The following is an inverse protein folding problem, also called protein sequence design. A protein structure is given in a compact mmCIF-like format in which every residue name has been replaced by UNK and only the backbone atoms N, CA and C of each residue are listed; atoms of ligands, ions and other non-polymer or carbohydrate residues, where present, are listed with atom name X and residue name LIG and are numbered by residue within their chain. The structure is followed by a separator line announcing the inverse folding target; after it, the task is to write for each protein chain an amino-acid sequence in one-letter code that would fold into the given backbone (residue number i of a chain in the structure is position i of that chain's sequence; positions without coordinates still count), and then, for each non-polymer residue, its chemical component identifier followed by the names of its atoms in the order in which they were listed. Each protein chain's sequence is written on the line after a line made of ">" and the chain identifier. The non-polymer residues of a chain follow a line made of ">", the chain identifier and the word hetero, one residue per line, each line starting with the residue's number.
data_IF_402709692948
#
_entry.id   IF_402709692948
#
_cell.length_a   1.000
_cell.length_b   1.000
_cell.length_c   1.000
_cell.angle_alpha   90.00
_cell.angle_beta   90.00
_cell.angle_gamma   90.00
#
_symmetry.space_group_name_H-M   'P 1'
#
loop_
_entity.id
_entity.type
_entity.pdbx_description
1 polymer ?
#
# COMPACT_ATOMS: atom_id res chain seq x y z
N UNK A 1 11.92 -44.94 -40.90
CA UNK A 1 12.35 -43.45 -41.39
C UNK A 1 11.79 -42.53 -41.70
N UNK A 2 11.37 -41.12 -41.58
CA UNK A 2 11.78 -40.52 -40.52
C UNK A 2 10.38 -39.77 -40.11
N UNK A 3 10.49 -39.72 -39.05
CA UNK A 3 9.53 -38.54 -38.03
C UNK A 3 9.87 -36.57 -38.42
N UNK A 4 8.64 -36.09 -38.53
CA UNK A 4 9.19 -34.60 -38.95
C UNK A 4 7.67 -33.80 -38.42
N UNK A 5 7.29 -33.54 -36.92
CA UNK A 5 6.50 -33.06 -36.19
C UNK A 5 5.92 -31.59 -36.53
N UNK A 6 4.80 -31.79 -36.91
CA UNK A 6 3.98 -30.31 -37.19
C UNK A 6 3.45 -29.96 -35.83
N UNK A 7 4.92 -29.47 -35.24
CA UNK A 7 4.46 -28.90 -34.00
C UNK A 7 5.40 -27.92 -33.91
N UNK A 8 5.01 -26.14 -34.61
CA UNK A 8 5.71 -25.39 -34.74
C UNK A 8 4.62 -23.89 -34.96
N UNK A 9 3.70 -23.96 -34.60
CA UNK A 9 2.72 -22.80 -34.75
C UNK A 9 1.96 -22.19 -33.84
N UNK A 10 2.10 -22.55 -32.38
CA UNK A 10 1.65 -22.03 -30.77
C UNK A 10 2.48 -21.94 -30.10
N UNK A 11 4.03 -21.34 -30.33
CA UNK A 11 5.05 -21.07 -29.31
C UNK A 11 5.35 -19.30 -29.49
N UNK A 12 4.85 -18.82 -29.78
CA UNK A 12 4.93 -17.35 -29.76
C UNK A 12 3.85 -15.86 -29.22
N UNK A 13 2.43 -16.32 -28.84
CA UNK A 13 1.97 -16.21 -28.24
C UNK A 13 1.56 -15.65 -26.57
N UNK A 14 3.37 -16.48 -26.13
CA UNK A 14 3.47 -16.08 -24.84
C UNK A 14 4.29 -14.89 -24.91
N UNK A 15 3.89 -13.25 -25.46
CA UNK A 15 3.68 -11.97 -25.21
C UNK A 15 3.93 -12.08 -24.14
N UNK A 16 5.48 -12.25 -22.55
CA UNK A 16 5.32 -12.08 -21.25
C UNK A 16 4.52 -10.26 -21.70
N UNK A 17 3.15 -10.34 -21.02
CA UNK A 17 3.10 -9.07 -19.95
C UNK A 17 3.79 -9.67 -19.16
N UNK A 18 4.52 -8.33 -18.13
CA UNK A 18 5.54 -8.08 -17.21
C UNK A 18 4.11 -8.69 -16.32
N UNK A 19 4.86 -9.83 -15.46
CA UNK A 19 3.56 -9.76 -14.26
C UNK A 19 4.07 -9.03 -13.83
N UNK A 20 2.93 -8.30 -13.20
CA UNK A 20 3.06 -7.09 -12.01
C UNK A 20 3.47 -7.43 -10.30
N UNK A 21 4.54 -7.26 -9.94
CA UNK A 21 5.82 -7.64 -8.94
C UNK A 21 5.35 -7.01 -7.65
N UNK A 22 4.92 -7.14 -6.87
CA UNK A 22 4.97 -6.79 -5.24
C UNK A 22 6.70 -6.68 -4.57
N UNK A 23 7.44 -5.20 -4.63
CA UNK A 23 8.02 -5.60 -3.60
C UNK A 23 8.17 -5.13 -2.52
N UNK A 24 9.19 -5.97 -1.15
CA UNK A 24 8.51 -5.49 -0.14
C UNK A 24 9.65 -4.40 0.17
N UNK A 25 9.00 -3.11 0.83
CA UNK A 25 10.19 -1.99 0.97
C UNK A 25 10.62 -2.47 2.35
N UNK A 26 12.37 -1.60 2.62
CA UNK A 26 12.96 -1.99 3.35
C UNK A 26 12.56 -0.51 4.47
N UNK A 27 12.68 -0.34 5.64
CA UNK A 27 12.58 0.71 6.58
C UNK A 27 13.06 1.93 5.71
N UNK A 28 14.36 1.76 5.53
CA UNK A 28 14.76 3.02 4.81
C UNK A 28 14.03 3.97 3.47
N UNK A 29 13.44 3.11 2.47
CA UNK A 29 12.80 3.05 1.40
C UNK A 29 11.16 3.83 1.77
N UNK A 30 10.59 2.88 3.23
CA UNK A 30 9.44 3.89 4.01
C UNK A 30 10.00 5.20 4.59
N UNK A 31 11.04 5.14 5.06
CA UNK A 31 11.34 6.47 5.78
C UNK A 31 11.66 7.47 4.64
N UNK A 32 12.33 7.49 3.54
CA UNK A 32 12.56 8.30 2.54
C UNK A 32 10.64 8.46 2.00
N UNK A 33 10.16 7.59 1.76
CA UNK A 33 8.82 7.96 1.51
C UNK A 33 7.80 8.91 2.39
N UNK A 34 8.53 8.68 3.72
CA UNK A 34 7.73 9.47 4.84
C UNK A 34 8.14 10.94 5.15
N UNK A 35 9.52 10.98 4.45
CA UNK A 35 9.93 12.12 4.88
C UNK A 35 9.71 13.32 3.91
N UNK A 36 9.58 13.10 2.48
CA UNK A 36 9.53 13.25 1.41
C UNK A 36 7.71 14.32 1.61
N UNK A 37 6.79 13.22 1.99
CA UNK A 37 5.63 13.65 2.17
C UNK A 37 5.44 14.43 3.49
N UNK A 38 6.32 14.72 4.09
CA UNK A 38 6.06 15.85 5.12
C UNK A 38 5.70 17.35 4.80
N UNK A 39 6.90 17.06 3.25
CA UNK A 39 6.80 18.74 3.15
C UNK A 39 5.72 19.13 1.80
N UNK A 40 6.21 18.24 0.40
CA UNK A 40 5.41 18.03 -0.86
C UNK A 40 4.54 17.26 -1.40
N UNK A 41 4.93 15.61 -0.68
CA UNK A 41 4.27 14.86 -1.06
C UNK A 41 4.74 14.04 -2.77
N UNK A 42 5.97 15.15 -3.33
CA UNK A 42 7.11 15.06 -4.08
C UNK A 42 7.86 14.43 -3.94
N UNK A 43 8.57 13.71 -5.00
CA UNK A 43 10.16 13.26 -5.25
C UNK A 43 10.67 14.20 -6.64
N UNK A 44 11.49 14.01 -6.32
CA UNK A 44 12.56 14.32 -7.51
C UNK A 44 13.05 13.00 -8.10
N UNK A 45 13.51 13.51 -9.20
CA UNK A 45 13.34 12.54 -10.13
C UNK A 45 15.20 11.70 -9.97
N UNK A 46 15.97 12.80 -8.87
CA UNK A 46 17.07 11.63 -8.41
C UNK A 46 17.01 10.51 -7.20
N UNK A 47 16.04 10.87 -6.48
CA UNK A 47 15.39 10.43 -5.14
C UNK A 47 14.70 9.22 -6.10
N UNK A 48 13.51 9.51 -6.90
CA UNK A 48 13.17 8.34 -7.66
C UNK A 48 14.22 7.02 -8.49
N UNK A 49 15.20 8.00 -8.83
CA UNK A 49 15.82 6.84 -9.55
C UNK A 49 17.01 6.09 -8.22
N UNK A 50 17.51 6.67 -6.78
CA UNK A 50 17.67 5.95 -6.01
C UNK A 50 16.76 4.84 -5.45
N UNK A 51 16.29 5.41 -5.25
CA UNK A 51 14.73 3.74 -4.88
C UNK A 51 14.13 2.71 -5.60
N UNK A 52 14.67 2.92 -6.91
CA UNK A 52 13.84 2.48 -8.10
C UNK A 52 12.08 3.04 -8.44
N UNK A 53 11.92 3.97 -7.79
CA UNK A 53 10.48 4.73 -8.23
C UNK A 53 10.10 4.65 -9.75
N UNK A 54 11.02 4.66 -10.64
CA UNK A 54 10.78 5.07 -12.08
C UNK A 54 9.38 4.25 -12.41
N UNK A 55 9.89 2.71 -11.83
CA UNK A 55 9.31 1.57 -12.53
C UNK A 55 7.93 1.33 -11.74
N UNK A 56 7.58 1.83 -11.27
CA UNK A 56 6.91 1.72 -10.03
C UNK A 56 5.34 2.36 -10.26
N UNK A 57 4.54 1.78 -10.61
CA UNK A 57 2.95 1.73 -10.32
C UNK A 57 2.27 2.42 -9.25
N UNK A 58 2.47 2.36 -8.26
CA UNK A 58 2.00 2.50 -6.61
C UNK A 58 2.76 1.77 -5.24
N UNK A 59 2.68 2.14 -4.64
CA UNK A 59 2.43 1.71 -2.96
C UNK A 59 1.40 1.05 -2.65
N UNK A 60 1.35 -0.48 -2.46
CA UNK A 60 0.59 -1.16 -2.01
C UNK A 60 1.12 -1.55 -0.31
N UNK A 61 0.35 -1.02 0.63
CA UNK A 61 -0.06 -1.65 2.13
C UNK A 61 -0.93 -2.72 2.56
N UNK A 62 -0.04 -3.82 3.19
CA UNK A 62 -0.87 -5.10 3.91
C UNK A 62 -1.59 -4.36 5.17
N UNK A 63 -2.06 -4.84 5.53
CA UNK A 63 -2.62 -4.75 7.28
C UNK A 63 -2.47 -6.21 7.42
N UNK A 64 -1.90 -6.62 8.48
CA UNK A 64 -2.04 -8.03 9.43
C UNK A 64 -2.27 -7.95 10.92
N UNK A 65 -2.75 -9.04 10.81
CA UNK A 65 -3.06 -9.62 12.15
C UNK A 65 -2.92 -10.98 12.47
N UNK A 66 -2.35 -10.86 13.69
CA UNK A 66 -1.93 -12.48 13.57
C UNK A 66 -1.35 -13.37 12.24
N UNK A 67 -0.76 -12.52 11.84
CA UNK A 67 0.33 -13.10 10.79
C UNK A 67 -0.64 -13.43 9.31
N UNK A 68 -2.28 -12.97 9.74
CA UNK A 68 -2.98 -12.94 7.98
C UNK A 68 -3.08 -11.53 7.57
N UNK A 69 -3.09 -11.01 6.36
CA UNK A 69 -3.48 -10.24 5.71
C UNK A 69 -4.78 -9.85 6.11
N UNK A 70 -5.83 -8.49 6.27
CA UNK A 70 -6.98 -8.68 6.75
C UNK A 70 -7.25 -7.60 5.95
N UNK A 71 -6.56 -6.53 5.34
CA UNK A 71 -6.54 -5.70 4.21
C UNK A 71 -5.81 -5.12 3.78
N UNK A 72 -5.87 -4.45 2.58
CA UNK A 72 -4.86 -4.03 1.49
C UNK A 72 -5.33 -2.49 0.81
N UNK A 73 -4.10 -1.60 1.14
CA UNK A 73 -4.71 -0.34 0.15
C UNK A 73 -3.59 -0.22 -1.04
N UNK A 74 -4.27 0.58 -1.83
CA UNK A 74 -3.49 0.90 -2.66
C UNK A 74 -3.23 2.57 -3.49
N UNK A 75 -1.45 2.96 -3.28
CA UNK A 75 -1.24 4.24 -3.15
C UNK A 75 -0.66 4.65 -4.68
N UNK A 76 -1.81 5.37 -5.81
CA UNK A 76 -0.79 5.50 -6.91
C UNK A 76 0.17 6.51 -6.70
N UNK A 77 1.32 6.24 -7.54
CA UNK A 77 2.57 7.07 -7.67
C UNK A 77 2.30 7.68 -9.09
N UNK A 78 1.97 8.88 -9.19
CA UNK A 78 1.98 9.79 -10.36
C UNK A 78 3.22 10.63 -10.72
N UNK A 79 3.78 10.79 -12.26
CA UNK A 79 4.37 11.47 -12.36
C UNK A 79 4.21 12.32 -13.21
N UNK A 80 5.06 13.72 -13.50
CA UNK A 80 4.37 14.85 -14.31
C UNK A 80 5.85 15.58 -14.42
N UNK A 81 5.78 16.52 -15.14
CA UNK A 81 7.10 17.01 -15.77
C UNK A 81 6.73 19.17 -15.42
N UNK A 82 7.49 19.19 -14.58
CA UNK A 82 7.91 20.65 -14.55
C UNK A 82 9.17 21.26 -14.23
N UNK A 83 9.49 22.47 -14.57
CA UNK A 83 10.13 23.17 -14.78
C UNK A 83 12.06 22.36 -15.18
N UNK A 84 11.80 21.62 -16.51
CA UNK A 84 12.55 20.18 -16.98
C UNK A 84 12.93 19.88 -16.04
N UNK A 85 12.13 19.22 -15.34
CA UNK A 85 12.75 18.00 -14.28
C UNK A 85 11.11 17.38 -14.49
N UNK A 86 11.45 15.82 -14.09
CA UNK A 86 10.09 15.13 -13.74
C UNK A 86 10.71 14.72 -12.11
N UNK A 87 8.75 14.77 -11.63
CA UNK A 87 8.45 14.75 -10.58
C UNK A 87 7.02 13.93 -10.44
N UNK A 88 7.61 12.78 -9.32
CA UNK A 88 7.13 11.92 -8.88
C UNK A 88 5.90 12.30 -7.71
N UNK A 89 4.84 11.80 -7.60
CA UNK A 89 3.84 12.67 -6.77
C UNK A 89 3.30 11.38 -6.16
N UNK A 90 2.84 11.15 -4.71
CA UNK A 90 1.51 10.18 -3.92
C UNK A 90 0.75 11.30 -3.85
N UNK A 91 -1.05 10.93 -4.01
CA UNK A 91 -1.86 11.79 -3.93
C UNK A 91 -2.41 11.87 -2.28
N UNK A 92 -2.30 10.80 -1.78
CA UNK A 92 -2.84 10.27 -0.40
C UNK A 92 -1.93 10.00 0.82
N UNK A 93 -1.97 10.65 1.86
CA UNK A 93 -1.45 10.23 3.05
C UNK A 93 -1.73 9.56 3.51
N UNK A 94 -3.27 9.38 3.52
CA UNK A 94 -4.30 8.71 4.63
C UNK A 94 -4.68 7.82 3.84
N UNK A 95 -5.44 6.70 4.50
CA UNK A 95 -6.29 5.65 3.85
C UNK A 95 -7.18 5.41 4.20
N UNK A 96 -8.23 5.00 3.56
CA UNK A 96 -10.02 4.10 3.79
C UNK A 96 -9.50 2.91 3.99
N UNK A 97 -9.98 2.15 5.45
CA UNK A 97 -9.92 0.69 5.98
C UNK A 97 -10.87 0.26 6.07
N UNK A 98 -11.03 -0.51 6.08
CA UNK A 98 -12.02 -1.65 6.35
C UNK A 98 -11.83 -3.05 7.14
N UNK A 99 -11.91 -3.79 7.74
CA UNK A 99 -11.58 -4.59 8.44
C UNK A 99 -13.15 -5.41 8.21
N UNK A 100 -13.18 -6.95 8.27
CA UNK A 100 -14.11 -7.42 8.10
C UNK A 100 -13.99 -8.17 9.93
N UNK A 101 -14.66 -7.87 10.18
CA UNK A 101 -15.34 -7.88 11.96
C UNK A 101 -14.71 -9.53 12.51
N UNK A 102 -15.34 -10.27 11.72
CA UNK A 102 -14.62 -12.27 11.85
C UNK A 102 -13.22 -11.94 11.68
N UNK A 103 -12.12 -11.37 11.17
CA UNK A 103 -10.64 -11.46 10.34
C UNK A 103 -10.60 -10.74 11.76
N UNK A 104 -11.00 -9.90 13.17
CA UNK A 104 -10.05 -9.65 14.32
C UNK A 104 -10.66 -10.35 15.41
N UNK A 105 -10.07 -10.69 16.67
CA UNK A 105 -10.92 -10.91 18.09
C UNK A 105 -11.95 -9.77 18.26
N UNK A 106 -12.88 -10.13 19.12
CA UNK A 106 -13.59 -9.03 19.84
C UNK A 106 -13.23 -8.17 20.35
N UNK A 107 -11.59 -8.61 21.29
CA UNK A 107 -10.86 -7.37 21.82
C UNK A 107 -10.49 -6.25 20.87
N UNK A 108 -9.76 -6.83 19.58
CA UNK A 108 -9.56 -5.75 18.56
C UNK A 108 -10.67 -5.04 18.41
N UNK A 109 -11.69 -5.61 17.62
CA UNK A 109 -13.14 -4.75 17.11
C UNK A 109 -13.47 -4.14 18.62
N UNK A 110 -13.78 -4.15 19.08
CA UNK A 110 -13.90 -3.49 20.32
C UNK A 110 -12.72 -1.97 21.07
N UNK A 111 -11.60 -2.53 20.73
CA UNK A 111 -10.66 -1.47 21.22
C UNK A 111 -10.39 -0.12 20.22
N UNK A 112 -10.65 -1.39 18.48
CA UNK A 112 -10.82 -0.02 17.45
C UNK A 112 -12.01 1.07 17.78
N UNK A 113 -13.17 0.10 18.01
CA UNK A 113 -14.41 1.34 18.42
C UNK A 113 -14.11 2.11 19.50
N UNK A 114 -13.45 1.76 20.28
CA UNK A 114 -13.36 3.14 21.48
C UNK A 114 -12.20 4.14 21.11
N UNK A 115 -11.68 3.83 19.94
CA UNK A 115 -11.06 5.36 18.96
C UNK A 115 -12.44 5.75 18.41
N UNK A 116 -12.72 7.22 18.33
CA UNK A 116 -13.29 7.92 17.91
C UNK A 116 -13.32 8.04 16.31
N UNK A 117 -12.55 7.47 15.52
CA UNK A 117 -12.41 7.33 13.77
C UNK A 117 -12.80 6.14 13.43
N UNK A 118 -13.49 4.94 14.52
CA UNK A 118 -13.82 3.49 13.32
C UNK A 118 -15.53 3.73 14.01
N UNK A 119 -16.47 3.32 12.90
CA UNK A 119 -17.40 2.64 13.25
C UNK A 119 -17.72 1.56 12.15
N UNK A 120 -18.97 0.68 12.54
CA UNK A 120 -19.52 -0.29 11.88
C UNK A 120 -19.97 -0.09 10.46
N UNK A 121 -20.15 -0.92 9.45
CA UNK A 121 -20.94 -0.61 8.58
C UNK A 121 -21.39 -2.46 8.22
N UNK A 122 -22.65 -2.16 8.28
CA UNK A 122 -23.20 -3.59 7.53
C UNK A 122 -23.30 -4.06 5.79
N UNK A 123 -23.12 -4.85 5.48
CA UNK A 123 -23.18 -5.31 3.99
C UNK A 123 -24.43 -5.70 3.73
N UNK A 124 -25.15 -5.42 2.27
CA UNK A 124 -26.29 -6.59 2.51
C UNK A 124 -26.47 -7.95 2.36
N UNK A 125 -25.68 -8.92 2.32
CA UNK A 125 -24.91 -9.80 2.47
C UNK A 125 -24.76 -10.64 4.06
N UNK A 126 -24.71 -9.56 4.86
CA UNK A 126 -24.56 -9.63 6.36
C UNK A 126 -23.36 -9.86 6.87
N UNK A 127 -22.43 -9.41 6.60
CA UNK A 127 -21.35 -9.27 5.97
C UNK A 127 -20.88 -7.64 6.70
N UNK A 128 -20.13 -7.85 8.26
CA UNK A 128 -20.18 -6.53 9.19
C UNK A 128 -18.48 -6.50 9.02
N UNK A 129 -18.06 -5.31 8.93
CA UNK A 129 -17.31 -4.40 8.70
C UNK A 129 -16.43 -3.25 10.12
N UNK A 130 -15.52 -3.36 10.41
CA UNK A 130 -14.70 -2.26 10.79
C UNK A 130 -14.30 -1.31 10.07
N UNK A 131 -14.70 -0.41 9.65
CA UNK A 131 -14.58 0.85 8.85
C UNK A 131 -13.71 2.10 9.79
N UNK A 132 -12.30 2.72 9.52
CA UNK A 132 -12.50 4.42 9.10
C UNK A 132 -13.58 5.18 9.08
N UNK A 133 -13.55 6.17 9.58
CA UNK A 133 -15.00 7.06 9.27
C UNK A 133 -13.70 7.65 8.09
N UNK A 134 -14.71 8.72 7.53
CA UNK A 134 -14.30 9.26 5.94
C UNK A 134 -13.33 10.35 6.57
N UNK A 135 -13.90 10.94 7.22
CA UNK A 135 -12.30 12.27 8.26
C UNK A 135 -11.46 11.67 9.01
N UNK A 136 -11.53 10.47 9.43
CA UNK A 136 -10.32 10.33 10.00
C UNK A 136 -9.81 8.90 9.77
N UNK A 137 -9.47 8.91 8.31
CA UNK A 137 -8.68 7.93 7.59
C UNK A 137 -7.24 7.56 8.39
N UNK A 138 -6.66 6.56 8.24
CA UNK A 138 -5.49 5.89 8.98
C UNK A 138 -4.27 6.64 8.47
N UNK A 139 -3.61 7.63 8.58
CA UNK A 139 -1.97 8.31 8.79
C UNK A 139 -1.35 7.32 8.13
N UNK A 140 -0.65 7.33 7.18
CA UNK A 140 -0.02 5.75 7.02
C UNK A 140 1.54 6.63 7.28
N UNK A 141 1.68 7.78 8.12
CA UNK A 141 2.77 7.93 8.60
C UNK A 141 2.89 8.62 9.88
N UNK A 142 3.30 8.53 10.82
CA UNK A 142 3.12 9.19 12.15
C UNK A 142 4.18 10.73 12.19
N UNK A 143 3.62 11.83 12.45
CA UNK A 143 4.54 13.37 12.36
C UNK A 143 4.69 13.44 14.41
N UNK A 144 5.34 12.75 14.29
CA UNK A 144 5.57 13.47 16.74
C UNK A 144 6.83 14.00 15.56
N UNK A 145 7.10 15.04 17.33
CA UNK A 145 7.83 16.59 17.51
C UNK A 145 9.22 16.38 16.79
N UNK A 146 9.84 15.20 16.78
CA UNK A 146 10.70 14.68 16.57
C UNK A 146 11.56 14.18 14.83
N UNK A 147 10.39 13.71 14.10
CA UNK A 147 10.81 13.33 13.09
C UNK A 147 9.23 13.09 12.61
N UNK A 148 9.27 12.31 10.75
CA UNK A 148 8.39 11.11 10.65
C UNK A 148 8.73 10.30 10.73
N UNK A 149 8.03 8.88 11.59
CA UNK A 149 8.24 7.57 11.71
C UNK A 149 7.24 7.29 10.59
N UNK A 150 7.06 6.22 9.71
CA UNK A 150 6.30 5.69 8.96
C UNK A 150 5.46 4.84 10.22
N UNK A 151 4.11 4.82 10.08
CA UNK A 151 3.47 3.64 11.08
C UNK A 151 3.39 2.38 10.57
N UNK A 152 4.15 2.17 11.46
CA UNK A 152 4.40 0.64 11.18
C UNK A 152 3.39 -0.48 11.93
N UNK A 153 1.68 0.18 12.29
CA UNK A 153 1.21 -0.24 13.07
C UNK A 153 -0.01 0.84 13.41
N UNK A 154 -1.31 0.04 13.54
CA UNK A 154 -2.33 0.33 13.77
C UNK A 154 -2.74 0.11 15.54
N UNK A 155 -3.58 0.79 16.74
CA UNK A 155 -3.75 0.66 17.48
C UNK A 155 -2.71 -0.44 18.32
N UNK A 156 -1.51 0.40 18.72
CA UNK A 156 -0.45 0.17 19.20
C UNK A 156 0.28 -1.11 18.97
N UNK A 157 0.27 -1.69 17.98
CA UNK A 157 1.43 -2.40 17.62
C UNK A 157 0.47 -4.20 17.14
N UNK A 158 -1.00 -4.31 17.36
CA UNK A 158 -1.58 -5.28 17.35
C UNK A 158 -2.30 -5.16 15.66
N UNK A 159 -2.00 -4.64 15.32
CA UNK A 159 -2.24 -4.26 13.52
C UNK A 159 -1.07 -4.07 12.48
N UNK A 160 -0.06 -4.96 12.00
CA UNK A 160 0.99 -4.67 11.76
C UNK A 160 0.77 -4.14 9.98
N UNK A 161 1.52 -2.79 9.95
CA UNK A 161 1.58 -2.31 7.91
C UNK A 161 3.09 -2.58 7.67
N UNK A 162 2.74 -3.47 6.27
CA UNK A 162 3.45 -3.84 5.28
C UNK A 162 3.86 -3.11 4.33
N UNK A 163 4.92 -2.15 3.78
CA UNK A 163 4.84 -1.39 3.09
C UNK A 163 5.17 -2.20 1.17
N UNK A 164 4.98 -2.32 0.54
CA UNK A 164 5.24 -2.99 -1.14
C UNK A 164 5.17 -1.59 -2.14
N UNK A 165 6.16 -2.01 -3.13
CA UNK A 165 5.98 -1.18 -4.20
C UNK A 165 5.55 -1.91 -5.54
N UNK A 166 4.80 -1.69 -6.19
CA UNK A 166 4.04 -2.52 -7.20
C UNK A 166 5.18 -1.80 -8.25
N UNK A 167 5.65 -2.98 -9.28
CA UNK A 167 6.35 -2.52 -10.55
C UNK A 167 5.94 -2.97 -11.87
#
# INVERSE_FOLDING_TARGET
>A
MKKIGIILGILCLNLCFGQVKAIKLTSQEVNEIANNIKWSSEFKEDIADKYNFKNTLGFLIEFYYEGKIIGKNFIPLNSYFFNNQTLYTITNKRVFQCFETKNLSDSINFALLKTNNWNIKNQKNGTEYICTKVETSIDLFDIENKGIEPMNSVLNGAIKLEFYRIE
#
